data_IF_334140504295
#
_entry.id   IF_334140504295
#
_cell.length_a   1.000
_cell.length_b   1.000
_cell.length_c   1.000
_cell.angle_alpha   90.00
_cell.angle_beta   90.00
_cell.angle_gamma   90.00
#
_symmetry.space_group_name_H-M   'P 1'
#
loop_
_entity.id
_entity.type
_entity.pdbx_description
1 polymer ?
#
# COMPACT_ATOMS: atom_id res chain seq x y z
N UNK A 1 5.87 20.87 0.73
CA UNK A 1 7.30 20.28 1.21
C UNK A 1 7.12 18.92 0.89
N UNK A 2 6.04 18.53 1.52
CA UNK A 2 5.64 16.69 1.23
C UNK A 2 5.07 16.01 0.07
N UNK A 3 4.29 17.27 -0.17
CA UNK A 3 3.94 16.99 -1.68
C UNK A 3 5.10 16.14 -3.05
N UNK A 4 6.44 16.86 -2.73
CA UNK A 4 7.80 16.81 -4.06
C UNK A 4 8.85 15.89 -3.22
N UNK A 5 8.91 16.12 -1.71
CA UNK A 5 10.18 15.26 -1.09
C UNK A 5 9.45 13.89 -0.54
N UNK A 6 10.75 12.95 -0.77
CA UNK A 6 10.57 11.48 -0.27
C UNK A 6 10.36 11.31 1.61
N UNK A 7 9.11 10.95 1.82
CA UNK A 7 8.57 10.68 3.17
C UNK A 7 9.64 9.28 3.87
N UNK A 8 10.83 9.90 4.07
CA UNK A 8 11.83 8.99 4.59
C UNK A 8 11.35 8.20 6.02
N UNK A 9 10.85 9.15 7.31
CA UNK A 9 10.17 8.80 8.56
C UNK A 9 9.06 8.91 8.92
N UNK A 10 8.50 7.97 9.10
CA UNK A 10 6.43 8.35 9.75
C UNK A 10 6.40 7.71 11.51
N UNK A 11 5.79 8.72 12.12
CA UNK A 11 6.00 8.54 13.31
C UNK A 11 5.29 7.06 13.78
N UNK A 12 4.58 6.57 12.76
CA UNK A 12 4.67 4.82 13.50
C UNK A 12 6.19 4.08 13.14
N UNK A 13 6.84 4.50 12.17
CA UNK A 13 8.49 3.69 12.57
C UNK A 13 9.20 3.56 13.61
N UNK A 14 8.84 4.91 14.14
CA UNK A 14 9.74 5.13 15.59
C UNK A 14 8.93 4.42 16.56
N UNK A 15 7.69 4.60 16.83
CA UNK A 15 6.53 4.16 17.48
C UNK A 15 7.26 2.95 17.63
N UNK A 16 7.06 1.53 16.58
CA UNK A 16 7.53 -0.10 16.71
C UNK A 16 8.82 0.02 16.84
N UNK A 17 9.87 0.73 16.60
CA UNK A 17 11.25 0.95 16.88
C UNK A 17 11.39 0.73 18.88
N UNK A 18 10.41 1.62 19.38
CA UNK A 18 10.30 1.42 20.82
C UNK A 18 9.47 0.52 21.20
N UNK A 19 8.32 -0.30 20.71
CA UNK A 19 7.77 -1.34 21.00
C UNK A 19 9.16 -2.89 20.76
N UNK A 20 9.69 -2.75 19.58
CA UNK A 20 10.33 -3.58 19.48
C UNK A 20 11.54 -3.56 20.66
N UNK A 21 12.06 -2.96 20.76
CA UNK A 21 13.00 -2.76 21.82
C UNK A 21 12.01 -2.67 23.52
N UNK A 22 11.11 -2.33 23.62
CA UNK A 22 10.60 -2.86 25.32
C UNK A 22 10.31 -4.14 24.97
N UNK A 23 10.23 -4.73 24.18
CA UNK A 23 9.89 -6.48 23.81
C UNK A 23 10.90 -7.42 23.99
N UNK A 24 12.27 -6.41 24.07
CA UNK A 24 13.72 -7.36 23.92
C UNK A 24 13.83 -7.66 22.68
N UNK A 25 13.57 -7.31 21.82
CA UNK A 25 13.91 -7.71 20.38
C UNK A 25 14.66 -6.62 19.82
N UNK A 26 15.57 -6.79 18.41
CA UNK A 26 16.52 -6.13 18.11
C UNK A 26 15.85 -4.83 17.09
N UNK A 27 15.56 -3.87 17.43
CA UNK A 27 15.55 -2.70 16.12
C UNK A 27 15.15 -2.87 14.88
N UNK A 28 14.11 -2.57 14.06
CA UNK A 28 14.02 -3.02 12.62
C UNK A 28 13.10 -2.02 12.30
N UNK A 29 14.24 -1.39 11.27
CA UNK A 29 13.24 -0.35 9.97
C UNK A 29 14.20 -1.01 9.14
N UNK A 30 13.30 -1.65 8.11
CA UNK A 30 13.64 -1.71 6.64
C UNK A 30 13.06 -0.58 5.69
N UNK A 31 13.35 -0.04 4.96
CA UNK A 31 12.77 1.18 4.62
C UNK A 31 13.46 1.91 3.67
N UNK A 32 13.11 1.50 2.06
CA UNK A 32 13.73 2.76 0.72
C UNK A 32 12.79 2.97 -0.12
N UNK A 33 13.44 4.53 -0.32
CA UNK A 33 11.84 5.30 -1.28
C UNK A 33 12.33 4.78 -2.41
N UNK A 34 11.01 4.74 -3.44
CA UNK A 34 11.03 4.25 -4.71
C UNK A 34 10.09 5.41 -5.19
N UNK A 35 10.23 6.32 -6.46
CA UNK A 35 9.19 6.96 -7.13
C UNK A 35 8.54 5.64 -7.98
N UNK A 36 6.89 6.45 -8.27
CA UNK A 36 5.92 5.78 -8.45
C UNK A 36 5.93 5.10 -9.82
N UNK A 37 6.39 5.95 -10.60
CA UNK A 37 7.03 5.43 -11.89
C UNK A 37 8.31 4.26 -12.41
N UNK A 38 8.64 4.01 -11.41
CA UNK A 38 9.57 2.09 -10.44
C UNK A 38 9.13 1.58 -10.22
N UNK A 39 7.88 1.72 -9.81
CA UNK A 39 7.18 0.52 -9.08
C UNK A 39 6.10 -0.25 -10.51
N UNK A 40 6.11 -1.70 -10.47
CA UNK A 40 5.31 -2.33 -11.38
C UNK A 40 3.27 -1.82 -10.62
N UNK A 41 2.99 -1.42 -11.89
CA UNK A 41 1.08 -1.27 -12.28
C UNK A 41 0.76 -2.03 -11.20
N UNK A 42 1.10 -3.39 -11.25
CA UNK A 42 0.56 -4.32 -10.07
C UNK A 42 0.15 -4.00 -9.09
N UNK A 43 1.26 -3.37 -8.29
CA UNK A 43 1.04 -3.03 -7.36
C UNK A 43 -0.24 -1.73 -6.47
N UNK A 44 -0.12 -0.61 -7.42
CA UNK A 44 -1.38 0.17 -7.31
C UNK A 44 -2.63 -0.27 -7.67
N UNK A 45 -2.97 -1.34 -8.23
CA UNK A 45 -3.89 -2.07 -8.71
C UNK A 45 -4.21 -2.93 -7.99
N UNK A 46 -3.62 -3.73 -7.08
CA UNK A 46 -3.68 -4.44 -5.81
C UNK A 46 -3.96 -3.60 -4.76
N UNK A 47 -3.24 -2.53 -4.34
CA UNK A 47 -3.81 -1.94 -3.23
C UNK A 47 -5.22 -1.25 -3.02
N UNK A 48 -5.47 -0.70 -4.77
CA UNK A 48 -6.73 -0.43 -4.93
C UNK A 48 -7.94 -1.38 -4.72
N UNK A 49 -7.76 -2.61 -5.41
CA UNK A 49 -8.72 -3.59 -5.52
C UNK A 49 -8.41 -4.30 -4.16
N UNK A 50 -8.03 -4.44 -3.15
CA UNK A 50 -8.04 -5.23 -1.56
C UNK A 50 -8.43 -4.00 -0.26
N UNK A 51 -8.20 -2.57 -0.74
CA UNK A 51 -8.11 -1.94 0.55
C UNK A 51 -9.30 -0.81 -0.09
N UNK A 52 -9.03 -0.43 -1.05
CA UNK A 52 -9.73 0.65 -1.56
C UNK A 52 -10.88 0.80 -3.47
N UNK A 53 -11.13 -0.28 -3.36
CA UNK A 53 -11.73 -0.13 -5.02
C UNK A 53 -12.20 1.16 -5.49
N UNK A 54 -12.72 2.16 -5.12
CA UNK A 54 -13.40 3.53 -5.59
C UNK A 54 -12.49 4.59 -5.53
N UNK A 55 -11.37 4.43 -4.92
CA UNK A 55 -9.68 5.46 -4.65
C UNK A 55 -9.88 6.41 -5.60
N UNK A 56 -9.95 6.17 -6.84
CA UNK A 56 -10.26 7.31 -7.75
C UNK A 56 -11.73 8.28 -7.95
N UNK A 57 -12.41 7.45 -7.61
CA UNK A 57 -14.02 8.05 -7.60
C UNK A 57 -14.64 9.24 -6.55
N UNK A 58 -13.82 8.61 -5.25
CA UNK A 58 -13.83 10.35 -4.30
C UNK A 58 -12.42 10.36 -3.17
N UNK A 59 -13.16 11.45 -2.70
CA UNK A 59 -11.91 13.21 -2.26
C UNK A 59 -11.96 12.39 -0.96
N UNK A 60 -10.62 11.39 -0.46
CA UNK A 60 -10.66 11.29 0.62
C UNK A 60 -11.34 10.49 1.49
N UNK A 61 -13.15 10.24 0.97
CA UNK A 61 -13.83 9.52 1.69
C UNK A 61 -14.36 9.01 0.97
N UNK A 62 -14.91 7.71 1.20
CA UNK A 62 -15.99 6.77 0.56
C UNK A 62 -17.19 7.12 0.86
N UNK A 63 -17.83 7.46 0.93
CA UNK A 63 -19.27 7.66 1.87
C UNK A 63 -20.23 6.72 1.21
N UNK A 64 -20.41 5.98 -0.02
CA UNK A 64 -20.98 4.57 0.01
C UNK A 64 -20.60 3.34 0.40
N UNK A 65 -19.05 3.50 0.88
CA UNK A 65 -18.94 2.46 1.24
C UNK A 65 -18.84 2.28 3.15
N UNK A 66 -18.76 3.52 3.52
CA UNK A 66 -19.32 3.73 4.78
C UNK A 66 -20.36 3.82 5.40
N UNK A 67 -20.87 3.97 4.30
CA UNK A 67 -23.00 4.08 4.19
C UNK A 67 -23.43 1.88 4.38
N UNK A 68 -22.64 1.59 3.59
CA UNK A 68 -22.57 -0.05 3.43
C UNK A 68 -22.18 -0.92 4.73
N UNK A 69 -21.13 -0.29 5.16
CA UNK A 69 -20.38 -1.16 5.93
C UNK A 69 -21.14 -1.02 7.43
N UNK A 70 -21.95 0.32 7.34
CA UNK A 70 -22.75 0.67 8.23
C UNK A 70 -24.12 0.09 8.52
N UNK A 71 -24.77 -0.21 7.31
CA UNK A 71 -25.65 -1.04 7.32
C UNK A 71 -25.40 -2.48 7.19
N UNK A 72 -24.46 -3.14 7.08
CA UNK A 72 -24.13 -4.57 7.20
C UNK A 72 -23.65 -4.70 9.15
N UNK A 73 -23.08 -3.92 9.51
CA UNK A 73 -22.77 -3.72 10.72
C UNK A 73 -24.66 -3.70 11.80
N UNK A 74 -25.64 -3.11 11.22
CA UNK A 74 -26.59 -2.96 12.01
C UNK A 74 -27.53 -4.33 11.41
N UNK A 75 -26.91 -5.35 10.70
CA UNK A 75 -27.63 -6.30 10.31
C UNK A 75 -26.85 -7.79 11.33
N UNK A 76 -25.94 -7.15 12.08
CA UNK A 76 -24.93 -8.09 13.01
C UNK A 76 -24.58 -8.79 12.18
N UNK A 77 -23.71 -8.30 10.94
CA UNK A 77 -22.50 -8.50 10.62
C UNK A 77 -21.29 -7.88 11.26
N UNK A 78 -20.02 -8.55 10.79
CA UNK A 78 -19.06 -8.15 11.09
C UNK A 78 -18.25 -6.65 10.76
N UNK A 79 -18.07 -5.27 11.38
CA UNK A 79 -17.66 -4.21 10.67
C UNK A 79 -16.60 -4.74 9.98
N UNK A 80 -16.05 -4.09 8.88
CA UNK A 80 -15.40 -4.19 7.69
C UNK A 80 -15.09 -2.44 7.95
N UNK A 81 -13.39 -2.20 7.91
CA UNK A 81 -13.14 -1.13 7.67
C UNK A 81 -13.26 -0.25 6.63
N UNK A 82 -13.58 0.44 6.45
CA UNK A 82 -14.01 1.64 5.77
C UNK A 82 -13.17 2.54 5.18
N UNK A 83 -11.82 2.44 5.78
CA UNK A 83 -11.15 3.48 5.72
C UNK A 83 -10.53 3.68 4.73
N UNK A 84 -9.91 4.64 3.88
CA UNK A 84 -9.58 4.68 2.56
C UNK A 84 -7.83 4.92 2.48
N UNK A 85 -7.60 4.77 1.03
CA UNK A 85 -5.88 4.84 0.99
C UNK A 85 -5.82 6.12 1.58
N UNK A 86 -6.41 7.52 0.89
CA UNK A 86 -6.28 8.72 1.98
C UNK A 86 -6.02 8.57 3.46
N UNK A 87 -7.32 8.66 3.86
CA UNK A 87 -7.36 7.84 5.44
C UNK A 87 -6.28 7.41 5.82
N UNK A 88 -5.79 6.30 5.38
CA UNK A 88 -4.78 5.22 5.81
C UNK A 88 -3.15 5.90 5.53
N UNK A 89 -2.94 6.86 4.34
CA UNK A 89 -1.58 7.27 3.89
C UNK A 89 -1.58 8.60 5.17
N UNK A 90 -2.27 9.43 5.62
CA UNK A 90 -2.97 10.58 5.89
C UNK A 90 -2.27 9.73 7.88
N UNK A 91 -2.77 8.87 8.32
CA UNK A 91 -2.43 8.53 9.56
C UNK A 91 -1.04 8.01 9.16
N UNK A 92 -0.76 7.41 8.53
CA UNK A 92 0.45 7.13 8.94
C UNK A 92 1.82 7.48 8.45
N UNK A 93 1.38 9.00 8.29
CA UNK A 93 2.40 9.98 7.63
C UNK A 93 2.73 11.24 9.20
N UNK A 94 1.32 11.45 9.01
CA UNK A 94 1.08 12.60 10.04
C UNK A 94 1.02 11.93 11.12
N UNK A 95 0.46 10.85 12.01
CA UNK A 95 -0.17 10.72 13.16
C UNK A 95 0.64 9.51 14.21
N UNK A 96 -0.01 9.13 14.98
CA UNK A 96 0.39 8.04 15.75
C UNK A 96 -0.62 6.90 16.21
N UNK A 97 -0.49 5.23 16.30
CA UNK A 97 -1.42 4.28 16.23
C UNK A 97 -1.74 4.67 17.70
N UNK A 98 -3.29 4.76 17.88
CA UNK A 98 -3.80 5.30 18.65
C UNK A 98 -5.91 4.92 18.38
N UNK A 99 -6.67 4.47 19.25
CA UNK A 99 -8.18 4.66 18.77
C UNK A 99 -9.23 5.81 19.31
N UNK A 100 -8.63 6.76 19.93
CA UNK A 100 -9.30 7.94 20.59
C UNK A 100 -9.69 8.75 19.01
N UNK A 101 -10.61 9.18 19.53
CA UNK A 101 -11.75 9.95 18.54
C UNK A 101 -10.90 11.43 18.13
N UNK A 102 -9.88 12.02 19.01
CA UNK A 102 -9.05 13.40 18.54
C UNK A 102 -8.19 12.64 17.60
N UNK A 103 -7.69 11.60 18.19
CA UNK A 103 -7.04 10.97 16.60
C UNK A 103 -7.64 11.02 15.19
N UNK A 104 -8.99 10.39 15.39
CA UNK A 104 -9.78 10.42 14.18
C UNK A 104 -9.99 11.54 13.91
N UNK A 105 -10.55 12.70 14.28
CA UNK A 105 -10.57 14.16 13.89
C UNK A 105 -9.50 14.41 13.07
N UNK A 106 -8.25 14.47 13.68
CA UNK A 106 -6.68 14.30 13.05
C UNK A 106 -6.21 13.62 11.76
N UNK A 107 -7.00 12.49 11.87
CA UNK A 107 -6.84 11.51 10.24
C UNK A 107 -8.06 12.38 9.27
N UNK A 108 -8.91 12.55 9.91
CA UNK A 108 -9.99 13.60 8.91
C UNK A 108 -9.56 14.85 8.28
N UNK A 109 -9.03 15.78 9.02
CA UNK A 109 -8.47 16.84 9.06
C UNK A 109 -7.15 16.81 7.60
N UNK A 110 -5.81 16.01 8.07
CA UNK A 110 -5.03 15.60 7.27
C UNK A 110 -5.35 14.77 5.76
N UNK A 111 -6.48 13.80 5.65
CA UNK A 111 -7.36 13.29 4.58
C UNK A 111 -7.66 14.55 4.01
N UNK A 112 -8.30 15.54 4.11
CA UNK A 112 -8.69 16.90 2.97
C UNK A 112 -7.66 17.13 2.75
N UNK A 113 -6.76 17.81 3.71
CA UNK A 113 -5.40 18.22 2.93
C UNK A 113 -4.34 17.64 2.22
N UNK A 114 -3.92 16.53 1.89
CA UNK A 114 -3.41 15.55 1.00
C UNK A 114 -4.54 15.36 0.06
N UNK A 115 -5.51 15.21 0.07
CA UNK A 115 -6.36 15.31 -1.27
C UNK A 115 -6.54 16.67 -2.29
N UNK A 116 -6.56 17.74 -0.97
CA UNK A 116 -6.22 19.35 -2.14
C UNK A 116 -5.09 19.38 -2.56
N UNK A 117 -3.48 19.28 -1.85
CA UNK A 117 -2.49 19.19 -1.62
C UNK A 117 -1.62 18.34 -2.65
N UNK A 118 -2.22 16.98 -2.51
CA UNK A 118 -1.71 16.15 -3.17
C UNK A 118 -1.78 15.44 -4.55
N UNK A 119 -2.94 15.58 -4.87
CA UNK A 119 -3.49 14.91 -5.27
C UNK A 119 -3.19 13.09 -5.52
N UNK A 120 -4.16 12.22 -6.34
CA UNK A 120 -4.22 10.81 -5.88
C UNK A 120 -2.77 10.07 -6.60
N UNK A 121 -2.59 10.43 -7.51
CA UNK A 121 -0.85 9.74 -7.58
C UNK A 121 0.20 9.88 -6.30
N UNK A 122 0.35 10.89 -5.89
CA UNK A 122 1.03 11.60 -5.20
C UNK A 122 0.61 10.89 -3.33
N UNK A 123 -0.99 10.52 -3.42
CA UNK A 123 -1.43 9.54 -1.99
C UNK A 123 -1.14 8.59 -2.72
N UNK A 124 -0.91 7.82 -3.79
CA UNK A 124 -0.34 6.14 -3.66
C UNK A 124 0.75 6.34 -3.80
N UNK A 125 1.77 7.11 -4.40
CA UNK A 125 3.10 6.99 -3.97
C UNK A 125 3.37 6.77 -2.82
N UNK A 126 3.43 7.74 -1.97
CA UNK A 126 3.62 7.90 -0.43
C UNK A 126 2.94 6.96 0.48
N UNK A 127 1.72 6.56 0.00
CA UNK A 127 1.28 4.89 0.87
C UNK A 127 2.50 3.98 0.34
N UNK A 128 2.54 3.69 -0.47
CA UNK A 128 3.73 2.53 -1.19
C UNK A 128 4.44 2.96 -0.68
N UNK A 129 5.28 3.95 -0.37
CA UNK A 129 6.55 4.34 0.65
C UNK A 129 6.21 3.84 1.93
N UNK A 130 5.33 4.10 2.33
CA UNK A 130 5.14 4.57 3.87
C UNK A 130 4.30 3.57 4.48
N UNK A 131 3.36 2.65 4.37
CA UNK A 131 2.76 1.74 4.65
C UNK A 131 3.54 0.40 5.10
N UNK A 132 3.57 -0.10 6.40
CA UNK A 132 4.11 -1.27 7.17
C UNK A 132 3.41 -2.46 6.45
N UNK A 133 4.54 -3.71 5.84
CA UNK A 133 4.20 -4.77 5.13
C UNK A 133 4.69 -5.51 5.46
N UNK A 134 5.34 -5.64 6.68
CA UNK A 134 5.63 -6.97 7.39
C UNK A 134 6.51 -6.63 8.98
N UNK A 135 6.95 -6.90 9.39
CA UNK A 135 7.34 -6.26 11.14
C UNK A 135 8.81 -5.61 10.55
N UNK A 136 8.59 -4.55 10.86
CA UNK A 136 10.10 -3.18 10.90
C UNK A 136 10.39 -3.32 9.34
N UNK A 137 9.55 -3.57 8.43
CA UNK A 137 9.25 -3.37 6.72
C UNK A 137 8.11 -2.55 6.02
N UNK A 138 8.69 -1.54 5.36
CA UNK A 138 8.20 -0.39 5.18
C UNK A 138 8.44 0.34 3.38
N UNK A 139 7.20 0.02 2.90
CA UNK A 139 7.12 0.58 1.72
C UNK A 139 7.41 -0.86 0.75
N UNK A 140 7.09 -0.69 -0.25
CA UNK A 140 7.23 -1.62 -1.33
C UNK A 140 8.54 -2.35 -1.67
N UNK A 141 9.53 -1.13 -1.84
CA UNK A 141 10.85 -1.43 -2.35
C UNK A 141 11.39 -2.08 -1.31
N UNK A 142 11.07 -2.02 -0.12
CA UNK A 142 11.86 -2.77 1.28
C UNK A 142 10.94 -4.49 0.59
N UNK A 143 9.85 -4.52 0.88
CA UNK A 143 9.14 -5.74 0.86
C UNK A 143 9.72 -6.68 -0.50
N UNK A 144 9.65 -5.83 -1.63
CA UNK A 144 10.25 -6.71 -2.99
C UNK A 144 11.67 -7.21 -2.80
N UNK A 145 12.43 -6.45 -2.15
CA UNK A 145 13.73 -7.37 -2.29
C UNK A 145 13.83 -8.06 -1.03
N UNK A 146 13.24 -8.08 0.30
CA UNK A 146 13.50 -9.00 1.47
C UNK A 146 12.80 -10.00 0.91
N UNK A 147 11.64 -9.92 0.64
CA UNK A 147 10.22 -11.41 0.72
C UNK A 147 10.43 -11.62 -0.70
N UNK A 148 10.69 -11.43 -1.93
CA UNK A 148 10.53 -11.88 -3.31
C UNK A 148 12.23 -11.67 -4.47
N UNK A 149 13.06 -10.89 -3.73
CA UNK A 149 14.19 -11.28 -4.20
C UNK A 149 14.01 -10.24 -6.05
N UNK A 150 13.38 -9.18 -5.72
CA UNK A 150 12.88 -8.36 -7.08
C UNK A 150 12.98 -7.11 -6.48
N UNK A 151 13.50 -6.15 -7.71
CA UNK A 151 12.78 -5.01 -7.47
C UNK A 151 11.65 -4.27 -7.52
N UNK A 152 10.93 -3.29 -7.42
CA UNK A 152 9.76 -3.14 -7.24
C UNK A 152 8.84 -2.89 -8.74
N UNK A 153 9.47 -2.75 -9.67
CA UNK A 153 8.87 -2.67 -11.09
C UNK A 153 9.24 -4.48 -11.47
N UNK A 154 9.48 -5.18 -11.16
CA UNK A 154 9.05 -6.60 -11.33
C UNK A 154 8.35 -7.05 -10.50
N UNK A 155 7.43 -6.87 -9.75
CA UNK A 155 6.47 -7.41 -8.71
C UNK A 155 5.44 -7.85 -10.11
N UNK A 156 5.22 -9.08 -9.66
CA UNK A 156 3.94 -9.72 -10.87
C UNK A 156 2.45 -9.61 -9.89
N UNK A 157 2.04 -9.89 -10.89
CA UNK A 157 0.16 -9.69 -9.46
C UNK A 157 -0.05 -10.40 -8.82
N UNK A 158 0.51 -11.55 -9.16
CA UNK A 158 0.42 -12.30 -7.79
C UNK A 158 1.51 -11.92 -6.61
N UNK A 159 2.73 -11.52 -6.72
CA UNK A 159 3.46 -10.95 -6.11
C UNK A 159 2.98 -9.58 -5.46
N UNK A 160 1.93 -8.88 -6.39
CA UNK A 160 1.46 -7.70 -5.78
C UNK A 160 0.20 -7.91 -4.71
N UNK A 161 -0.73 -8.94 -5.27
CA UNK A 161 -1.57 -9.57 -4.63
C UNK A 161 -1.56 -10.01 -3.22
N UNK A 162 -0.33 -10.72 -2.83
CA UNK A 162 0.35 -11.22 -2.06
C UNK A 162 0.82 -10.38 -0.79
N UNK A 163 1.30 -8.74 -1.12
CA UNK A 163 1.43 -8.11 -0.30
C UNK A 163 0.67 -7.60 0.05
N UNK A 164 -0.59 -7.05 -1.07
CA UNK A 164 -1.77 -6.66 -0.60
C UNK A 164 -2.67 -7.25 0.10
N UNK A 165 -2.40 -8.86 0.44
CA UNK A 165 -3.55 -9.41 1.49
C UNK A 165 -2.84 -9.04 2.82
N UNK A 166 -1.23 -8.77 2.97
CA UNK A 166 -0.93 -8.53 4.23
C UNK A 166 -1.07 -6.97 4.87
N UNK A 167 -1.26 -6.51 4.03
CA UNK A 167 -1.62 -5.04 4.64
C UNK A 167 -2.62 -4.87 5.90
N UNK A 168 -3.61 -5.81 6.32
CA UNK A 168 -4.47 -5.35 7.31
C UNK A 168 -4.22 -6.31 8.35
N UNK A 169 -2.71 -6.38 8.20
CA UNK A 169 -2.33 -7.11 9.30
C UNK A 169 -0.59 -7.37 9.52
N UNK A 170 -0.07 -6.43 9.02
CA UNK A 170 1.51 -7.00 8.37
C UNK A 170 2.52 -7.67 9.52
N UNK A 171 2.05 -7.17 10.88
CA UNK A 171 2.52 -7.93 11.63
C UNK A 171 2.07 -9.72 12.13
N UNK A 172 1.43 -9.93 11.65
CA UNK A 172 1.05 -11.43 11.86
C UNK A 172 1.35 -12.03 10.65
N UNK A 173 0.80 -11.41 9.28
CA UNK A 173 0.77 -12.06 7.96
C UNK A 173 2.24 -12.20 7.03
N UNK A 174 2.72 -12.58 6.89
CA UNK A 174 4.42 -12.78 6.24
C UNK A 174 4.17 -13.35 4.75
N UNK A 175 4.54 -12.12 3.83
CA UNK A 175 4.24 -12.89 2.57
C UNK A 175 5.73 -13.42 2.14
N UNK A 176 6.57 -13.35 3.15
CA UNK A 176 7.95 -14.66 2.29
C UNK A 176 7.51 -16.05 2.66
N UNK A 177 6.63 -16.26 3.76
CA UNK A 177 6.29 -17.50 4.17
C UNK A 177 4.57 -17.41 4.67
N UNK A 178 4.14 -17.26 2.83
CA UNK A 178 2.62 -17.10 3.46
C UNK A 178 1.67 -17.99 3.71
N UNK A 179 0.67 -18.04 4.77
CA UNK A 179 -0.12 -18.81 5.05
C UNK A 179 -1.21 -19.39 4.26
N UNK A 180 -1.59 -20.77 4.35
CA UNK A 180 -2.71 -20.90 3.56
C UNK A 180 -3.98 -20.18 3.39
N UNK A 181 -4.20 -19.71 4.43
CA UNK A 181 -5.31 -18.41 4.34
C UNK A 181 -4.73 -17.37 3.88
N UNK A 182 -3.48 -16.90 3.75
CA UNK A 182 -2.79 -15.63 3.13
C UNK A 182 -2.91 -16.13 1.62
N UNK A 183 -2.69 -17.16 1.14
CA UNK A 183 -2.54 -17.51 -0.17
C UNK A 183 -4.06 -17.03 -0.82
N UNK A 184 -4.92 -18.14 -0.26
CA UNK A 184 -6.61 -17.75 -0.56
C UNK A 184 -7.09 -16.32 -0.80
N UNK A 185 -6.51 -15.39 0.03
CA UNK A 185 -6.60 -13.77 0.22
C UNK A 185 -5.97 -13.37 -0.81
N UNK A 186 -5.11 -13.44 -1.21
CA UNK A 186 -4.11 -13.40 -2.45
C UNK A 186 -4.96 -13.48 -3.53
N UNK A 187 -5.44 -15.19 -4.06
CA UNK A 187 -6.17 -15.16 -4.86
C UNK A 187 -7.53 -14.83 -5.14
N UNK A 188 -7.94 -14.36 -3.97
CA UNK A 188 -9.45 -13.30 -4.26
C UNK A 188 -8.70 -12.27 -4.83
N UNK A 189 -7.66 -11.83 -3.94
CA UNK A 189 -7.38 -9.94 -4.50
C UNK A 189 -7.15 -10.26 -6.58
N UNK A 190 -6.47 -11.32 -6.27
CA UNK A 190 -6.03 -11.47 -7.81
C UNK A 190 -7.17 -11.57 -8.77
N UNK A 191 -8.38 -12.24 -8.53
CA UNK A 191 -9.79 -11.95 -9.44
C UNK A 191 -10.32 -10.69 -9.18
N UNK A 192 -10.32 -9.96 -7.91
CA UNK A 192 -10.96 -8.61 -7.89
C UNK A 192 -10.23 -7.40 -8.63
N UNK A 193 -8.81 -7.74 -9.07
CA UNK A 193 -7.88 -6.74 -9.98
C UNK A 193 -8.07 -7.10 -11.25
N UNK A 194 -9.15 -8.10 -12.18
CA UNK A 194 -9.81 -7.33 -13.35
C UNK A 194 -10.66 -6.82 -13.43
N UNK A 195 -11.54 -6.61 -12.11
CA UNK A 195 -12.38 -5.41 -12.28
C UNK A 195 -12.39 -3.97 -12.06
N UNK A 196 -11.28 -3.99 -12.11
CA UNK A 196 -10.85 -2.41 -11.80
C UNK A 196 -9.98 -2.24 -12.94
N UNK A 197 -10.72 -1.23 -13.92
CA UNK A 197 -10.51 -1.49 -15.46
C UNK A 197 -9.15 -0.56 -15.13
N UNK A 198 -8.89 0.23 -14.64
CA UNK A 198 -7.17 0.85 -15.09
C UNK A 198 -7.33 1.99 -13.58
N UNK A 199 -5.57 1.57 -12.99
CA UNK A 199 -5.19 2.48 -12.12
C UNK A 199 -3.90 2.48 -12.87
N UNK A 200 -4.37 4.25 -12.92
CA UNK A 200 -3.10 4.97 -13.89
C UNK A 200 -1.81 5.54 -13.67
N UNK A 201 -0.93 4.61 -12.33
CA UNK A 201 0.05 4.48 -11.43
C UNK A 201 0.61 3.84 -11.95
N UNK A 202 2.51 3.30 -11.61
CA UNK A 202 3.26 2.57 -11.89
C UNK A 202 3.43 2.77 -13.43
N UNK A 203 4.82 1.47 -13.62
CA UNK A 203 5.84 1.09 -14.82
C UNK A 203 4.62 0.20 -15.01
N UNK A 204 4.17 0.19 -16.37
CA UNK A 204 3.37 -0.14 -17.61
C UNK A 204 4.32 -1.79 -17.72
N UNK A 205 3.59 -2.92 -18.00
CA UNK A 205 4.63 -3.93 -18.21
C UNK A 205 4.45 -4.52 -19.79
N UNK A 206 4.11 -3.82 -20.20
CA UNK A 206 3.83 -3.49 -21.97
C UNK A 206 5.09 -2.62 -22.36
N UNK A 207 5.33 -1.58 -21.78
CA UNK A 207 6.38 -0.89 -21.80
C UNK A 207 7.42 -1.11 -21.63
N UNK A 208 7.89 -1.84 -20.36
CA UNK A 208 9.44 -2.89 -20.49
C UNK A 208 9.65 -3.96 -21.32
N UNK A 209 8.53 -4.41 -21.48
CA UNK A 209 9.01 -6.02 -22.67
C UNK A 209 9.15 -5.32 -24.13
N UNK A 210 8.79 -4.20 -24.16
CA UNK A 210 9.60 -3.20 -25.30
C UNK A 210 11.06 -2.77 -25.09
N UNK A 211 10.95 -2.36 -24.36
CA UNK A 211 12.36 -1.48 -23.90
C UNK A 211 13.62 -2.80 -23.87
N UNK A 212 13.24 -4.07 -23.33
CA UNK A 212 14.19 -4.88 -22.84
C UNK A 212 14.03 -5.79 -24.59
N UNK A 213 12.86 -5.76 -25.24
CA UNK A 213 13.26 -6.62 -26.86
C UNK A 213 14.14 -5.66 -27.99
N UNK A 214 13.98 -4.42 -27.65
CA UNK A 214 14.84 -3.15 -27.86
C UNK A 214 16.33 -3.25 -27.81
N UNK A 215 16.40 -3.71 -26.54
CA UNK A 215 18.43 -3.46 -25.92
C UNK A 215 19.02 -4.81 -26.38
N UNK A 216 17.98 -6.04 -26.20
CA UNK A 216 18.59 -7.71 -26.98
C UNK A 216 18.44 -7.11 -28.37
N UNK A 217 17.68 -6.69 -29.16
CA UNK A 217 18.02 -6.49 -30.95
C UNK A 217 19.22 -5.32 -30.71
N UNK A 218 19.95 -4.41 -30.30
CA UNK A 218 21.03 -4.11 -29.57
C UNK A 218 22.42 -4.32 -29.88
N UNK A 219 22.15 -5.03 -28.88
CA UNK A 219 23.35 -6.11 -28.82
C UNK A 219 23.29 -7.48 -29.08
N UNK A 220 22.72 -7.35 -30.41
CA UNK A 220 22.58 -8.71 -31.58
C UNK A 220 23.16 -7.94 -32.71
N UNK A 221 23.77 -6.63 -32.58
CA UNK A 221 23.75 -5.94 -33.88
C UNK A 221 25.19 -4.85 -33.15
N UNK A 222 25.78 -4.67 -32.87
CA UNK A 222 26.68 -4.48 -32.12
C UNK A 222 27.67 -5.83 -31.79
#
# INVERSE_FOLDING_TARGET
>A
VLKWLPVYYTPLMFIRVVEQVADGRKPKIEHEWVSIDRISENMPLAVVSSEDARFLKHNGFDFEEIYKARLQALRGGKEWGASTISQQTAKNVFLWPDHSWVRKGFEAYFTVLIEFIWGKERIMEVYLNSVEMGDGIYGVKAVARLNFDKNPDQLTRRDAALIAATLPSPLTRDSKNPSGELLRRRNRIVQEMKYIKHVPFGTPIEKKKKKIRTQKLWKLRS
#
